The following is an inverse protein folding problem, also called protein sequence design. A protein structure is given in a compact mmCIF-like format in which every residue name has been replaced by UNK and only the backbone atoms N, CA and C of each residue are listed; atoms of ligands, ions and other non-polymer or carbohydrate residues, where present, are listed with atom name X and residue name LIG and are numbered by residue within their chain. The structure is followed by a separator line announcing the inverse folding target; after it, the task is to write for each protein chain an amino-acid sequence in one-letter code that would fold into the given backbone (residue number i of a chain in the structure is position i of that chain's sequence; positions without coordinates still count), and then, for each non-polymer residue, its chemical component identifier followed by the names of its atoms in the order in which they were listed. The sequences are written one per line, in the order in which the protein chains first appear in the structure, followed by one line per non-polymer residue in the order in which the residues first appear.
data_IF_421352569927
#
_entry.id   IF_421352569927
#
_cell.length_a   1.000
_cell.length_b   1.000
_cell.length_c   1.000
_cell.angle_alpha   90.00
_cell.angle_beta   90.00
_cell.angle_gamma   90.00
#
_symmetry.space_group_name_H-M   'P 1'
#
loop_
_entity.id
_entity.type
_entity.pdbx_description
1 polymer ?
2 non-polymer ?
3 non-polymer ?
4 water ?
#
# COMPACT_ATOMS: atom_id res chain seq x y z
N UNK A 17 -13.67 16.25 -16.33
CA UNK A 17 -12.64 16.07 -17.31
C UNK A 17 -13.36 15.41 -18.34
N UNK A 18 -13.61 14.11 -18.23
CA UNK A 18 -14.37 13.40 -19.28
C UNK A 18 -14.53 11.93 -19.04
N UNK A 19 -15.63 11.31 -19.44
CA UNK A 19 -15.73 9.86 -19.22
C UNK A 19 -14.76 9.12 -20.11
N UNK A 20 -13.73 8.56 -19.51
CA UNK A 20 -12.69 7.89 -20.24
C UNK A 20 -13.19 6.54 -20.75
N UNK A 21 -12.69 6.14 -21.87
CA UNK A 21 -13.08 4.92 -22.47
C UNK A 21 -12.03 3.86 -22.56
N UNK A 22 -10.75 4.22 -22.43
CA UNK A 22 -9.63 3.29 -22.57
C UNK A 22 -8.64 3.65 -21.46
N UNK A 23 -8.72 2.97 -20.32
CA UNK A 23 -7.97 3.38 -19.14
C UNK A 23 -6.84 2.38 -18.89
N UNK A 24 -5.66 2.86 -18.52
CA UNK A 24 -4.54 1.99 -18.17
C UNK A 24 -4.13 2.30 -16.75
N UNK A 25 -3.90 1.25 -15.95
CA UNK A 25 -3.41 1.36 -14.59
C UNK A 25 -1.98 0.84 -14.53
N UNK A 26 -1.12 1.62 -13.89
CA UNK A 26 0.29 1.25 -13.77
C UNK A 26 0.67 0.71 -12.39
N UNK A 27 -0.31 0.35 -11.54
CA UNK A 27 0.03 -0.19 -10.22
C UNK A 27 -1.10 -1.07 -9.68
N UNK A 28 -0.78 -2.07 -8.85
CA UNK A 28 -1.85 -2.87 -8.22
C UNK A 28 -2.83 -2.02 -7.46
N UNK A 29 -2.36 -1.07 -6.65
CA UNK A 29 -3.30 -0.24 -5.90
C UNK A 29 -4.14 0.58 -6.84
N UNK A 30 -3.53 1.05 -7.93
CA UNK A 30 -4.27 1.90 -8.87
C UNK A 30 -5.39 1.14 -9.55
N UNK A 31 -5.22 -0.16 -9.74
CA UNK A 31 -6.26 -0.99 -10.29
C UNK A 31 -7.39 -1.14 -9.28
N UNK A 32 -7.06 -1.33 -8.01
CA UNK A 32 -8.12 -1.42 -7.02
C UNK A 32 -8.94 -0.12 -6.98
N UNK A 33 -8.25 1.03 -6.93
CA UNK A 33 -8.96 2.31 -6.82
C UNK A 33 -9.76 2.59 -8.07
N UNK A 34 -9.25 2.17 -9.23
CA UNK A 34 -9.99 2.34 -10.48
C UNK A 34 -11.33 1.61 -10.42
N UNK A 35 -11.33 0.34 -9.98
CA UNK A 35 -12.60 -0.38 -9.85
C UNK A 35 -13.51 0.28 -8.84
N UNK A 36 -12.96 0.71 -7.69
CA UNK A 36 -13.81 1.36 -6.68
C UNK A 36 -14.40 2.67 -7.19
N UNK A 37 -13.71 3.32 -8.11
CA UNK A 37 -14.11 4.60 -8.66
C UNK A 37 -15.07 4.46 -9.81
N UNK A 38 -15.52 3.24 -10.11
CA UNK A 38 -16.41 3.04 -11.24
C UNK A 38 -15.77 3.18 -12.61
N UNK A 39 -14.50 2.78 -12.72
CA UNK A 39 -13.74 2.79 -13.97
C UNK A 39 -13.37 1.39 -14.44
N UNK A 40 -13.66 0.34 -13.68
CA UNK A 40 -13.08 -0.96 -13.96
C UNK A 40 -13.43 -1.47 -15.35
N UNK A 41 -14.65 -1.21 -15.79
CA UNK A 41 -15.10 -1.70 -17.09
C UNK A 41 -14.36 -1.05 -18.25
N UNK A 42 -13.72 0.09 -17.97
CA UNK A 42 -13.00 0.83 -19.02
C UNK A 42 -11.50 0.57 -19.01
N UNK A 43 -11.00 -0.24 -18.07
CA UNK A 43 -9.59 -0.63 -18.10
C UNK A 43 -9.29 -1.49 -19.30
N UNK A 44 -8.20 -1.15 -19.98
CA UNK A 44 -7.70 -1.94 -21.09
C UNK A 44 -6.31 -2.50 -20.83
N UNK A 45 -5.65 -2.10 -19.74
CA UNK A 45 -4.42 -2.74 -19.30
C UNK A 45 -4.12 -2.31 -17.87
N UNK A 46 -3.35 -3.13 -17.19
CA UNK A 46 -3.00 -2.94 -15.78
C UNK A 46 -1.55 -3.38 -15.59
N UNK A 47 -1.10 -3.41 -14.35
CA UNK A 47 0.24 -3.83 -13.97
C UNK A 47 0.27 -5.30 -13.58
N UNK A 48 1.48 -5.87 -13.59
CA UNK A 48 1.71 -7.12 -12.90
C UNK A 48 1.30 -6.93 -11.45
N UNK A 49 0.75 -7.99 -10.86
CA UNK A 49 0.17 -7.97 -9.53
C UNK A 49 -1.11 -7.18 -9.41
N UNK A 50 -1.70 -6.71 -10.50
CA UNK A 50 -3.06 -6.15 -10.46
C UNK A 50 -4.00 -7.35 -10.46
N UNK A 51 -4.17 -7.92 -9.27
CA UNK A 51 -4.96 -9.14 -9.09
C UNK A 51 -6.22 -8.92 -8.27
N UNK A 52 -6.63 -7.66 -8.06
CA UNK A 52 -7.78 -7.36 -7.29
C UNK A 52 -8.50 -6.14 -7.85
N UNK A 53 -9.81 -6.17 -8.01
CA UNK A 53 -10.70 -7.35 -7.90
C UNK A 53 -10.21 -8.43 -8.86
N UNK A 54 -10.50 -9.70 -8.58
CA UNK A 54 -9.79 -10.74 -9.32
C UNK A 54 -10.00 -10.75 -10.83
N UNK A 55 -11.11 -10.23 -11.35
CA UNK A 55 -11.30 -10.19 -12.80
C UNK A 55 -10.17 -9.40 -13.48
N UNK A 56 -9.43 -8.61 -12.71
CA UNK A 56 -8.35 -7.81 -13.29
C UNK A 56 -7.23 -8.69 -13.81
N UNK A 57 -7.15 -9.94 -13.32
CA UNK A 57 -6.22 -10.92 -13.86
C UNK A 57 -6.40 -11.09 -15.36
N UNK A 58 -7.58 -10.82 -15.84
CA UNK A 58 -7.92 -11.03 -17.25
C UNK A 58 -7.35 -9.98 -18.19
N UNK A 59 -6.85 -8.89 -17.68
CA UNK A 59 -6.41 -7.81 -18.52
C UNK A 59 -4.96 -7.83 -18.86
N UNK A 60 -4.57 -7.26 -20.00
CA UNK A 60 -3.16 -7.38 -20.30
C UNK A 60 -2.32 -6.47 -19.39
N UNK A 61 -1.06 -6.86 -19.21
CA UNK A 61 -0.12 -6.18 -18.34
C UNK A 61 0.81 -5.28 -19.13
N UNK A 62 1.05 -4.07 -18.63
CA UNK A 62 1.97 -3.16 -19.31
C UNK A 62 2.98 -2.57 -18.34
N UNK A 63 3.10 -3.13 -17.14
CA UNK A 63 4.02 -2.52 -16.19
C UNK A 63 4.38 -3.52 -15.11
N UNK A 64 5.61 -3.40 -14.61
CA UNK A 64 6.08 -4.15 -13.47
C UNK A 64 7.06 -3.26 -12.72
N UNK A 65 7.75 -3.84 -11.73
CA UNK A 65 8.47 -2.99 -10.79
C UNK A 65 9.68 -2.32 -11.41
N UNK A 66 10.13 -2.81 -12.55
CA UNK A 66 11.33 -2.28 -13.18
C UNK A 66 11.04 -1.52 -14.46
N UNK A 67 9.94 -1.86 -15.13
CA UNK A 67 9.69 -1.36 -16.48
C UNK A 67 8.22 -1.07 -16.73
N UNK A 68 7.97 0.06 -17.40
CA UNK A 68 6.68 0.34 -18.03
C UNK A 68 6.82 0.04 -19.52
N UNK A 69 5.88 -0.74 -20.06
CA UNK A 69 5.93 -1.15 -21.46
C UNK A 69 5.29 -0.08 -22.32
N UNK A 70 6.11 0.91 -22.68
CA UNK A 70 5.58 2.06 -23.42
C UNK A 70 5.13 1.65 -24.81
N UNK A 71 5.82 0.71 -25.43
CA UNK A 71 5.43 0.23 -26.75
C UNK A 71 3.99 -0.26 -26.72
N UNK A 72 3.66 -1.10 -25.74
CA UNK A 72 2.30 -1.64 -25.62
C UNK A 72 1.31 -0.54 -25.33
N UNK A 73 1.67 0.42 -24.48
CA UNK A 73 0.77 1.55 -24.21
C UNK A 73 0.47 2.34 -25.49
N UNK A 74 1.48 2.54 -26.34
CA UNK A 74 1.23 3.20 -27.61
C UNK A 74 0.19 2.41 -28.41
N UNK A 75 0.36 1.10 -28.39
CA UNK A 75 -0.53 0.15 -29.03
C UNK A 75 -1.98 0.23 -28.54
N UNK A 76 -2.18 0.75 -27.34
CA UNK A 76 -3.48 0.72 -26.69
C UNK A 76 -4.23 2.04 -26.75
N UNK A 77 -3.53 3.12 -27.04
CA UNK A 77 -4.16 4.43 -27.21
C UNK A 77 -5.08 4.86 -26.06
N UNK A 78 -4.59 4.83 -24.83
CA UNK A 78 -5.43 5.17 -23.69
C UNK A 78 -5.81 6.64 -23.72
N UNK A 79 -7.01 6.94 -23.23
CA UNK A 79 -7.36 8.33 -22.98
C UNK A 79 -7.18 8.72 -21.53
N UNK A 80 -6.82 7.76 -20.67
CA UNK A 80 -6.45 8.05 -19.28
C UNK A 80 -5.45 7.00 -18.79
N UNK A 81 -4.36 7.43 -18.17
CA UNK A 81 -3.38 6.56 -17.55
C UNK A 81 -3.36 6.92 -16.07
N UNK A 82 -3.49 5.92 -15.21
CA UNK A 82 -3.44 6.09 -13.77
C UNK A 82 -2.06 5.70 -13.29
N UNK A 83 -1.25 6.70 -12.96
CA UNK A 83 0.14 6.46 -12.62
C UNK A 83 0.38 6.41 -11.13
N UNK A 84 1.48 5.78 -10.77
CA UNK A 84 1.94 5.66 -9.40
C UNK A 84 3.34 6.28 -9.31
N UNK A 85 3.42 7.60 -9.19
CA UNK A 85 4.76 8.24 -9.15
C UNK A 85 5.70 7.61 -8.15
N UNK A 86 5.20 7.19 -6.98
CA UNK A 86 6.11 6.70 -5.96
C UNK A 86 6.80 5.41 -6.37
N UNK A 87 6.19 4.62 -7.26
CA UNK A 87 6.70 3.32 -7.59
C UNK A 87 7.05 3.08 -9.06
N UNK A 88 6.60 3.89 -9.91
CA UNK A 88 6.88 3.72 -11.33
C UNK A 88 8.21 4.39 -11.70
N UNK A 89 8.89 3.90 -12.73
CA UNK A 89 10.18 4.54 -13.14
C UNK A 89 9.97 5.97 -13.62
N UNK A 90 10.67 6.95 -13.02
CA UNK A 90 10.45 8.36 -13.38
C UNK A 90 10.62 8.67 -14.86
N UNK A 91 11.63 8.08 -15.50
CA UNK A 91 11.86 8.37 -16.91
C UNK A 91 10.68 7.96 -17.76
N UNK A 92 10.11 6.79 -17.49
CA UNK A 92 9.04 6.31 -18.35
C UNK A 92 7.76 7.13 -18.15
N UNK A 93 7.46 7.55 -16.91
CA UNK A 93 6.32 8.44 -16.69
C UNK A 93 6.55 9.77 -17.37
N UNK A 94 7.77 10.31 -17.28
CA UNK A 94 8.05 11.55 -17.97
C UNK A 94 7.84 11.37 -19.46
N UNK A 95 8.28 10.24 -20.01
CA UNK A 95 8.05 9.96 -21.43
C UNK A 95 6.56 10.00 -21.74
N UNK A 96 5.75 9.33 -20.91
CA UNK A 96 4.30 9.32 -21.15
C UNK A 96 3.73 10.73 -21.10
N UNK A 97 4.21 11.55 -20.17
CA UNK A 97 3.76 12.93 -20.12
C UNK A 97 4.17 13.66 -21.40
N UNK A 98 5.40 13.43 -21.85
CA UNK A 98 5.89 14.14 -23.04
C UNK A 98 5.15 13.70 -24.28
N UNK A 99 4.67 12.46 -24.29
CA UNK A 99 3.88 11.94 -25.40
C UNK A 99 2.46 12.48 -25.42
N UNK A 100 2.05 13.25 -24.40
CA UNK A 100 0.77 13.90 -24.39
C UNK A 100 -0.39 13.09 -23.86
N UNK A 101 -0.12 12.04 -23.10
CA UNK A 101 -1.22 11.28 -22.50
C UNK A 101 -1.81 12.00 -21.29
N UNK A 102 -3.12 11.82 -21.13
CA UNK A 102 -3.77 12.34 -19.94
C UNK A 102 -3.45 11.38 -18.80
N UNK A 103 -2.80 11.90 -17.77
CA UNK A 103 -2.31 11.07 -16.68
C UNK A 103 -2.82 11.61 -15.35
N UNK A 104 -3.40 10.72 -14.56
CA UNK A 104 -3.71 11.01 -13.19
C UNK A 104 -2.59 10.46 -12.31
N UNK A 105 -1.95 11.33 -11.53
CA UNK A 105 -0.91 10.91 -10.61
C UNK A 105 -1.52 10.49 -9.28
N UNK A 106 -1.42 9.20 -8.94
CA UNK A 106 -1.92 8.72 -7.66
C UNK A 106 -0.91 8.98 -6.54
N UNK A 107 -1.32 9.77 -5.55
CA UNK A 107 -0.46 10.06 -4.40
C UNK A 107 -0.77 9.05 -3.30
N UNK A 108 0.29 8.55 -2.66
CA UNK A 108 0.22 7.32 -1.87
C UNK A 108 0.98 7.43 -0.55
N UNK A 109 0.67 8.47 0.23
CA UNK A 109 1.32 8.64 1.53
C UNK A 109 0.39 8.55 2.76
N UNK A 110 -0.80 9.11 2.65
CA UNK A 110 -1.73 9.18 3.77
C UNK A 110 -2.97 8.33 3.51
N UNK A 111 -3.72 8.08 4.58
CA UNK A 111 -4.97 7.33 4.48
C UNK A 111 -6.07 8.15 3.83
N UNK A 112 -6.14 9.43 4.15
CA UNK A 112 -7.17 10.23 3.52
C UNK A 112 -6.95 10.34 2.02
N UNK A 113 -5.70 10.24 1.55
CA UNK A 113 -5.42 10.29 0.12
C UNK A 113 -6.09 9.14 -0.65
N UNK A 114 -6.38 8.02 0.01
CA UNK A 114 -7.05 6.94 -0.71
C UNK A 114 -8.43 7.39 -1.13
N UNK A 115 -9.18 7.96 -0.20
CA UNK A 115 -10.49 8.47 -0.57
C UNK A 115 -10.37 9.59 -1.59
N UNK A 116 -9.36 10.46 -1.44
CA UNK A 116 -9.15 11.53 -2.41
C UNK A 116 -8.93 10.96 -3.80
N UNK A 117 -8.08 9.92 -3.90
CA UNK A 117 -7.88 9.23 -5.17
C UNK A 117 -9.19 8.74 -5.80
N UNK A 118 -10.01 8.04 -5.01
CA UNK A 118 -11.24 7.49 -5.53
C UNK A 118 -12.16 8.60 -6.02
N UNK A 119 -12.26 9.69 -5.24
CA UNK A 119 -13.16 10.78 -5.60
C UNK A 119 -12.68 11.48 -6.86
N UNK A 120 -11.37 11.73 -6.96
CA UNK A 120 -10.80 12.25 -8.20
C UNK A 120 -11.07 11.34 -9.37
N UNK A 121 -10.83 10.04 -9.22
CA UNK A 121 -10.98 9.18 -10.37
C UNK A 121 -12.42 9.06 -10.80
N UNK A 122 -13.36 9.24 -9.88
CA UNK A 122 -14.77 9.18 -10.24
C UNK A 122 -15.16 10.27 -11.25
N UNK A 123 -14.37 11.34 -11.34
CA UNK A 123 -14.65 12.36 -12.35
C UNK A 123 -14.53 11.83 -13.76
N UNK A 124 -13.87 10.69 -13.93
CA UNK A 124 -13.68 10.16 -15.27
C UNK A 124 -14.67 9.05 -15.54
N UNK A 125 -15.60 8.85 -14.62
CA UNK A 125 -16.51 7.72 -14.75
C UNK A 125 -17.78 8.15 -15.47
N UNK A 126 -18.38 7.20 -16.19
CA UNK A 126 -19.69 7.42 -16.79
C UNK A 126 -20.79 7.42 -15.73
N UNK A 127 -20.50 6.88 -14.56
CA UNK A 127 -21.43 6.82 -13.42
C UNK A 127 -20.70 7.34 -12.18
N UNK A 128 -20.45 8.65 -12.10
CA UNK A 128 -19.65 9.17 -10.99
C UNK A 128 -20.18 8.86 -9.59
N UNK A 129 -21.47 8.49 -9.46
CA UNK A 129 -22.04 8.19 -8.15
C UNK A 129 -21.34 7.00 -7.49
N UNK A 130 -20.86 6.04 -8.31
CA UNK A 130 -20.19 4.85 -7.77
C UNK A 130 -18.96 5.25 -6.96
N UNK A 131 -18.06 6.01 -7.58
CA UNK A 131 -16.88 6.49 -6.88
C UNK A 131 -17.20 7.48 -5.79
N UNK A 132 -18.18 8.36 -6.02
CA UNK A 132 -18.63 9.25 -4.96
C UNK A 132 -19.01 8.44 -3.73
N UNK A 133 -19.76 7.36 -3.95
CA UNK A 133 -20.21 6.54 -2.84
C UNK A 133 -19.05 5.80 -2.19
N UNK A 134 -18.16 5.22 -3.00
CA UNK A 134 -17.05 4.47 -2.43
C UNK A 134 -16.17 5.35 -1.56
N UNK A 135 -15.89 6.58 -2.02
CA UNK A 135 -15.08 7.49 -1.22
C UNK A 135 -15.79 7.92 0.05
N UNK A 136 -17.11 8.11 -0.06
CA UNK A 136 -17.88 8.48 1.10
C UNK A 136 -17.78 7.37 2.13
N UNK A 137 -18.01 6.15 1.69
CA UNK A 137 -17.99 5.01 2.61
C UNK A 137 -16.62 4.85 3.23
N UNK A 138 -15.56 4.97 2.41
CA UNK A 138 -14.20 4.91 2.93
C UNK A 138 -13.98 5.95 4.03
N UNK A 139 -14.38 7.19 3.77
CA UNK A 139 -14.18 8.25 4.75
C UNK A 139 -14.89 7.94 6.06
N UNK A 140 -16.11 7.42 5.96
CA UNK A 140 -16.85 7.13 7.19
C UNK A 140 -16.20 5.99 7.95
N UNK A 141 -15.81 4.91 7.26
CA UNK A 141 -15.14 3.82 7.97
C UNK A 141 -13.80 4.29 8.55
N UNK A 142 -13.08 5.15 7.83
CA UNK A 142 -11.82 5.65 8.35
C UNK A 142 -12.06 6.44 9.62
N UNK A 143 -13.14 7.23 9.64
CA UNK A 143 -13.54 7.95 10.82
C UNK A 143 -13.85 6.99 11.96
N UNK A 144 -14.61 5.93 11.65
CA UNK A 144 -14.92 4.95 12.67
C UNK A 144 -13.65 4.35 13.25
N UNK A 145 -12.70 3.98 12.38
CA UNK A 145 -11.49 3.35 12.88
C UNK A 145 -10.67 4.32 13.72
N UNK A 146 -10.56 5.59 13.31
CA UNK A 146 -9.80 6.54 14.10
C UNK A 146 -10.40 6.65 15.50
N UNK A 147 -11.73 6.72 15.59
CA UNK A 147 -12.38 6.76 16.89
C UNK A 147 -12.08 5.49 17.68
N UNK A 148 -12.25 4.33 17.05
CA UNK A 148 -12.20 3.07 17.76
C UNK A 148 -10.82 2.78 18.33
N UNK A 149 -9.75 3.21 17.65
CA UNK A 149 -8.39 2.82 18.03
C UNK A 149 -7.60 3.99 18.58
N UNK A 150 -8.30 4.96 19.14
CA UNK A 150 -7.64 6.09 19.77
C UNK A 150 -6.91 5.65 21.03
N UNK A 151 -7.56 4.81 21.83
CA UNK A 151 -7.03 4.42 23.13
C UNK A 151 -5.67 3.76 23.02
N UNK A 152 -5.30 3.23 21.85
CA UNK A 152 -3.99 2.65 21.70
C UNK A 152 -2.93 3.66 22.15
N UNK A 153 -1.91 3.15 22.84
CA UNK A 153 -0.75 3.90 23.28
C UNK A 153 0.39 3.66 22.31
N UNK A 154 1.39 4.54 22.32
CA UNK A 154 2.51 4.39 21.39
C UNK A 154 3.26 3.08 21.59
N UNK A 155 3.41 2.35 20.49
CA UNK A 155 4.16 1.12 20.49
C UNK A 155 5.23 1.18 19.41
N UNK A 156 6.44 0.79 19.77
CA UNK A 156 7.57 0.77 18.84
C UNK A 156 7.55 -0.54 18.05
N UNK A 157 7.40 -0.45 16.73
CA UNK A 157 7.32 -1.62 15.88
C UNK A 157 8.44 -1.65 14.83
N UNK A 158 8.73 -2.86 14.39
CA UNK A 158 9.52 -3.14 13.21
C UNK A 158 8.61 -3.82 12.20
N UNK A 159 8.56 -3.30 10.96
CA UNK A 159 7.84 -3.98 9.87
C UNK A 159 8.79 -4.38 8.76
N UNK A 160 8.90 -5.69 8.60
CA UNK A 160 9.75 -6.35 7.63
C UNK A 160 9.01 -6.59 6.30
N UNK A 161 9.55 -6.09 5.19
CA UNK A 161 9.03 -6.40 3.87
C UNK A 161 9.58 -7.72 3.31
N UNK A 162 10.72 -8.17 3.80
CA UNK A 162 11.34 -9.42 3.36
C UNK A 162 12.27 -9.87 4.47
N UNK A 163 12.58 -11.17 4.49
CA UNK A 163 13.59 -11.68 5.41
C UNK A 163 14.99 -11.65 4.79
N UNK A 164 15.10 -11.90 3.48
CA UNK A 164 16.37 -11.88 2.76
C UNK A 164 16.28 -11.03 1.49
N UNK A 165 16.94 -9.86 1.42
CA UNK A 165 17.57 -9.18 2.56
C UNK A 165 16.46 -8.60 3.41
N UNK A 166 16.79 -8.04 4.57
CA UNK A 166 15.80 -7.34 5.38
C UNK A 166 15.63 -5.94 4.81
N UNK A 167 14.48 -5.69 4.18
CA UNK A 167 14.08 -4.35 3.76
C UNK A 167 12.93 -3.91 4.65
N UNK A 168 12.97 -2.65 5.06
CA UNK A 168 11.93 -2.09 5.91
C UNK A 168 11.55 -0.75 5.31
N UNK A 169 10.80 0.04 6.08
CA UNK A 169 10.28 1.32 5.65
C UNK A 169 10.82 2.40 6.56
N UNK A 170 10.69 3.65 6.10
CA UNK A 170 11.27 4.80 6.79
C UNK A 170 10.68 6.10 6.24
N UNK A 171 11.02 7.20 6.91
CA UNK A 171 10.70 8.54 6.43
C UNK A 171 9.22 8.80 6.22
N UNK A 172 8.36 8.04 6.91
CA UNK A 172 6.93 8.27 6.79
C UNK A 172 6.33 7.73 5.51
N UNK A 173 7.12 7.11 4.64
CA UNK A 173 6.62 6.60 3.39
C UNK A 173 5.69 5.41 3.63
N UNK A 174 4.88 5.14 2.61
CA UNK A 174 3.85 4.13 2.74
C UNK A 174 4.46 2.76 3.05
N UNK A 175 3.85 1.99 3.98
CA UNK A 175 2.62 2.17 4.74
C UNK A 175 2.78 2.75 6.15
N UNK A 176 3.76 3.63 6.33
CA UNK A 176 4.00 4.19 7.67
C UNK A 176 2.72 4.73 8.32
N UNK A 177 1.91 5.44 7.56
CA UNK A 177 0.71 6.09 8.06
C UNK A 177 -0.32 5.11 8.61
N UNK A 178 -0.36 3.89 8.09
CA UNK A 178 -1.28 2.89 8.65
C UNK A 178 -0.95 2.65 10.12
N UNK A 179 0.34 2.42 10.41
CA UNK A 179 0.78 2.17 11.78
C UNK A 179 0.56 3.39 12.66
N UNK A 180 0.81 4.59 12.13
CA UNK A 180 0.75 5.80 12.96
C UNK A 180 -0.66 6.07 13.48
N UNK A 181 -1.70 5.72 12.72
CA UNK A 181 -3.07 5.89 13.21
C UNK A 181 -3.24 5.23 14.58
N UNK A 182 -2.62 4.06 14.78
CA UNK A 182 -2.78 3.22 15.96
C UNK A 182 -1.80 3.60 17.06
N UNK A 183 -1.08 4.71 16.90
CA UNK A 183 0.00 5.07 17.80
C UNK A 183 1.32 4.42 17.49
N UNK A 184 1.41 3.67 16.39
CA UNK A 184 2.64 2.93 16.11
C UNK A 184 3.78 3.87 15.77
N UNK A 185 4.97 3.54 16.27
CA UNK A 185 6.19 4.31 16.04
C UNK A 185 7.21 3.38 15.39
N UNK A 186 7.57 3.70 14.14
CA UNK A 186 8.53 2.94 13.36
C UNK A 186 9.93 3.10 13.93
N UNK A 187 10.60 1.99 14.25
CA UNK A 187 11.94 2.07 14.84
C UNK A 187 12.96 2.58 13.83
N UNK A 188 12.67 2.48 12.55
CA UNK A 188 13.60 2.92 11.51
C UNK A 188 13.12 4.20 10.83
N UNK A 189 12.26 4.97 11.50
CA UNK A 189 11.69 6.14 10.89
C UNK A 189 12.76 7.07 10.37
N UNK A 190 13.80 7.31 11.17
CA UNK A 190 14.88 8.23 10.83
C UNK A 190 16.00 7.47 10.11
N UNK A 191 15.71 7.06 8.87
CA UNK A 191 16.70 6.48 7.98
C UNK A 191 16.95 7.43 6.80
N UNK A 192 18.10 7.23 6.17
CA UNK A 192 18.52 8.11 5.09
C UNK A 192 17.79 7.82 3.78
N UNK A 193 17.18 6.65 3.64
CA UNK A 193 16.39 6.32 2.46
C UNK A 193 15.02 5.84 2.92
N UNK A 194 14.00 5.91 2.04
CA UNK A 194 12.64 5.52 2.43
C UNK A 194 12.43 4.02 2.66
N UNK A 195 13.18 3.15 2.00
CA UNK A 195 13.02 1.71 2.19
C UNK A 195 14.40 1.11 2.42
N UNK A 196 14.97 1.31 3.59
CA UNK A 196 16.34 0.87 3.85
C UNK A 196 16.48 -0.62 4.00
N UNK A 197 17.62 -1.12 3.57
CA UNK A 197 18.06 -2.46 3.90
C UNK A 197 18.73 -2.36 5.26
N UNK A 198 18.40 -3.28 6.16
CA UNK A 198 18.90 -3.24 7.53
C UNK A 198 19.48 -4.61 7.89
N UNK A 199 20.46 -4.60 8.79
CA UNK A 199 21.08 -5.83 9.25
C UNK A 199 20.33 -6.39 10.46
N UNK A 200 20.53 -7.68 10.70
CA UNK A 200 19.99 -8.31 11.91
C UNK A 200 20.37 -7.50 13.14
N UNK A 201 21.65 -7.14 13.23
CA UNK A 201 22.14 -6.39 14.39
C UNK A 201 21.38 -5.08 14.57
N UNK A 202 21.14 -4.38 13.46
CA UNK A 202 20.40 -3.12 13.50
C UNK A 202 19.04 -3.28 14.18
N UNK A 203 18.30 -4.31 13.81
CA UNK A 203 17.02 -4.60 14.47
C UNK A 203 17.27 -4.95 15.93
N UNK A 204 18.16 -5.91 16.17
CA UNK A 204 18.43 -6.38 17.53
C UNK A 204 18.73 -5.23 18.45
N UNK A 205 19.57 -4.32 18.00
CA UNK A 205 19.94 -3.17 18.82
C UNK A 205 18.71 -2.37 19.17
N UNK A 206 17.78 -2.22 18.21
CA UNK A 206 16.64 -1.31 18.34
C UNK A 206 15.56 -1.83 19.30
N UNK A 207 15.50 -3.13 19.54
CA UNK A 207 14.58 -3.62 20.58
C UNK A 207 13.11 -3.31 20.28
N UNK A 208 12.60 -3.62 19.10
CA UNK A 208 11.20 -3.35 18.82
C UNK A 208 10.28 -4.09 19.78
N UNK A 209 9.21 -3.44 20.18
CA UNK A 209 8.20 -4.10 21.01
C UNK A 209 7.40 -5.14 20.22
N UNK A 210 7.19 -4.88 18.93
CA UNK A 210 6.42 -5.74 18.03
C UNK A 210 7.22 -5.87 16.73
N UNK A 211 7.25 -7.08 16.17
CA UNK A 211 7.76 -7.31 14.82
C UNK A 211 6.61 -7.76 13.92
N UNK A 212 6.43 -7.07 12.82
CA UNK A 212 5.49 -7.45 11.77
C UNK A 212 6.23 -8.01 10.57
N UNK A 213 5.69 -9.08 9.99
CA UNK A 213 6.34 -9.76 8.90
C UNK A 213 5.26 -10.32 7.95
N UNK A 214 5.62 -11.32 7.14
CA UNK A 214 4.73 -11.89 6.15
C UNK A 214 4.11 -13.20 6.65
N UNK A 215 3.00 -13.58 6.02
CA UNK A 215 2.38 -14.85 6.35
C UNK A 215 3.33 -15.98 6.01
N UNK A 216 4.16 -15.75 5.00
CA UNK A 216 5.09 -16.74 4.48
C UNK A 216 6.16 -17.03 5.51
N UNK A 217 6.73 -15.98 6.11
CA UNK A 217 7.77 -16.10 7.12
C UNK A 217 7.27 -16.84 8.35
N UNK A 218 6.05 -16.53 8.79
CA UNK A 218 5.49 -17.20 9.95
C UNK A 218 5.35 -18.69 9.66
N UNK A 219 4.75 -19.02 8.51
CA UNK A 219 4.47 -20.40 8.16
C UNK A 219 5.75 -21.22 8.04
N UNK A 220 6.82 -20.61 7.58
CA UNK A 220 8.08 -21.32 7.40
C UNK A 220 8.92 -21.36 8.67
N UNK A 221 8.49 -20.65 9.72
CA UNK A 221 9.32 -20.41 10.89
C UNK A 221 10.07 -19.11 10.72
N UNK A 222 9.73 -18.10 11.50
CA UNK A 222 10.29 -16.79 11.19
C UNK A 222 11.68 -16.66 11.78
N UNK A 223 12.44 -15.73 11.21
CA UNK A 223 13.86 -15.66 11.46
C UNK A 223 14.19 -15.19 12.87
N UNK A 224 13.21 -14.67 13.61
CA UNK A 224 13.51 -14.06 14.90
C UNK A 224 13.34 -15.04 16.06
N UNK A 225 12.89 -16.27 15.78
CA UNK A 225 12.83 -17.29 16.84
C UNK A 225 14.22 -17.59 17.38
N UNK A 226 15.19 -17.72 16.48
CA UNK A 226 16.58 -17.89 16.89
C UNK A 226 17.07 -16.79 17.86
N UNK A 227 16.37 -15.66 17.93
CA UNK A 227 16.81 -14.50 18.67
C UNK A 227 15.91 -14.21 19.87
N UNK A 228 15.24 -15.23 20.39
CA UNK A 228 14.29 -14.99 21.48
C UNK A 228 14.92 -14.27 22.65
N UNK A 229 16.10 -14.72 23.07
CA UNK A 229 16.74 -14.17 24.26
C UNK A 229 16.98 -12.68 24.12
N UNK A 230 17.34 -12.22 22.92
CA UNK A 230 17.68 -10.82 22.69
C UNK A 230 16.50 -9.95 22.28
N UNK A 231 15.34 -10.54 21.99
CA UNK A 231 14.17 -9.80 21.52
C UNK A 231 12.96 -10.01 22.42
N UNK A 232 12.57 -8.96 23.14
CA UNK A 232 11.35 -9.03 23.93
C UNK A 232 10.12 -9.26 23.06
N UNK A 233 10.13 -8.72 21.84
CA UNK A 233 9.03 -9.03 20.93
C UNK A 233 8.87 -10.53 20.74
N UNK A 234 9.96 -11.31 20.74
CA UNK A 234 9.80 -12.74 20.55
C UNK A 234 9.34 -13.39 21.86
N UNK A 235 9.97 -13.01 22.98
CA UNK A 235 9.60 -13.57 24.28
C UNK A 235 8.12 -13.34 24.57
N UNK A 236 7.61 -12.19 24.15
CA UNK A 236 6.22 -11.80 24.38
C UNK A 236 5.29 -12.28 23.28
N UNK A 237 5.77 -13.08 22.33
CA UNK A 237 4.90 -13.66 21.29
C UNK A 237 4.22 -12.57 20.47
N UNK A 238 5.01 -11.55 20.11
CA UNK A 238 4.51 -10.39 19.35
C UNK A 238 5.25 -10.26 18.03
N UNK A 239 5.45 -11.39 17.35
CA UNK A 239 5.87 -11.42 15.97
C UNK A 239 4.65 -11.90 15.20
N UNK A 240 4.13 -11.03 14.33
CA UNK A 240 2.89 -11.33 13.62
C UNK A 240 3.01 -11.03 12.14
N UNK A 241 2.35 -11.85 11.34
CA UNK A 241 2.20 -11.54 9.93
C UNK A 241 1.12 -10.49 9.71
N UNK A 242 1.33 -9.64 8.70
CA UNK A 242 0.31 -8.72 8.20
C UNK A 242 -0.01 -9.09 6.77
N UNK A 243 -1.26 -8.85 6.36
CA UNK A 243 -1.65 -9.05 4.97
C UNK A 243 -1.08 -7.92 4.10
N UNK A 244 -0.12 -8.30 3.25
CA UNK A 244 0.64 -7.34 2.46
C UNK A 244 -0.22 -6.69 1.39
N UNK A 245 -1.20 -7.43 0.84
CA UNK A 245 -2.10 -6.84 -0.17
C UNK A 245 -2.88 -5.67 0.41
N UNK A 246 -3.38 -5.81 1.63
CA UNK A 246 -4.16 -4.74 2.24
C UNK A 246 -3.28 -3.57 2.62
N UNK A 247 -2.10 -3.90 3.12
CA UNK A 247 -1.24 -2.95 3.81
C UNK A 247 -0.43 -2.13 2.83
N UNK A 248 0.19 -2.79 1.88
CA UNK A 248 1.20 -2.15 1.06
C UNK A 248 0.66 -1.53 -0.21
N UNK A 249 -0.63 -1.74 -0.51
CA UNK A 249 -1.35 -1.02 -1.54
C UNK A 249 -2.34 -0.06 -0.91
N UNK A 250 -2.37 1.20 -1.26
CA UNK A 250 -3.39 2.10 -0.70
C UNK A 250 -4.71 2.02 -1.45
N UNK A 251 -5.69 1.33 -0.83
CA UNK A 251 -6.92 0.93 -1.47
C UNK A 251 -8.01 0.90 -0.41
N UNK A 252 -9.26 0.66 -0.79
CA UNK A 252 -10.27 0.41 0.25
C UNK A 252 -9.92 -0.71 1.20
N UNK A 253 -9.19 -1.74 0.74
CA UNK A 253 -8.83 -2.82 1.63
C UNK A 253 -7.78 -2.39 2.67
N UNK A 254 -7.14 -1.24 2.49
CA UNK A 254 -6.25 -0.77 3.54
C UNK A 254 -6.99 -0.57 4.85
N UNK A 255 -8.30 -0.33 4.83
CA UNK A 255 -8.98 -0.24 6.11
C UNK A 255 -9.05 -1.59 6.83
N UNK A 256 -8.98 -2.73 6.11
CA UNK A 256 -8.75 -4.00 6.79
C UNK A 256 -7.33 -4.10 7.34
N UNK A 257 -6.33 -3.55 6.64
CA UNK A 257 -5.01 -3.48 7.25
C UNK A 257 -5.01 -2.60 8.50
N UNK A 258 -5.72 -1.47 8.47
CA UNK A 258 -5.85 -0.64 9.67
C UNK A 258 -6.40 -1.48 10.81
N UNK A 259 -7.48 -2.19 10.58
CA UNK A 259 -8.03 -3.05 11.63
C UNK A 259 -6.99 -4.07 12.11
N UNK A 260 -6.28 -4.72 11.19
CA UNK A 260 -5.35 -5.78 11.57
C UNK A 260 -4.20 -5.21 12.39
N UNK A 261 -3.59 -4.15 11.88
CA UNK A 261 -2.48 -3.49 12.56
C UNK A 261 -2.91 -2.99 13.92
N UNK A 262 -4.02 -2.26 13.96
CA UNK A 262 -4.51 -1.64 15.18
C UNK A 262 -4.91 -2.68 16.23
N UNK A 263 -5.51 -3.77 15.80
CA UNK A 263 -5.83 -4.83 16.74
C UNK A 263 -4.58 -5.42 17.37
N UNK A 264 -3.55 -5.68 16.55
CA UNK A 264 -2.28 -6.19 17.08
C UNK A 264 -1.57 -5.19 17.98
N UNK A 265 -1.48 -3.92 17.59
CA UNK A 265 -0.90 -2.93 18.49
C UNK A 265 -1.70 -2.76 19.76
N UNK A 266 -3.02 -3.01 19.71
CA UNK A 266 -3.80 -3.04 20.95
C UNK A 266 -3.39 -4.19 21.85
N UNK A 267 -3.30 -5.40 21.29
CA UNK A 267 -2.82 -6.55 22.05
C UNK A 267 -1.48 -6.24 22.71
N UNK A 268 -0.59 -5.55 21.98
CA UNK A 268 0.78 -5.28 22.43
C UNK A 268 0.85 -4.42 23.66
N UNK A 269 -0.27 -3.85 24.08
CA UNK A 269 -0.33 -3.14 25.33
C UNK A 269 -0.37 -4.08 26.52
N UNK A 270 -0.52 -5.39 26.28
CA UNK A 270 -0.64 -6.37 27.36
C UNK A 270 0.55 -6.33 28.30
N UNK A 271 1.71 -5.84 27.85
CA UNK A 271 2.80 -5.60 28.76
C UNK A 271 3.67 -4.45 28.28
X LIG B 1 7.04 -3.98 -3.51
X LIG B 1 7.42 -5.46 -4.65
X LIG B 1 5.16 -4.27 -3.74
X LIG B 1 6.91 -2.46 -2.39
X LIG B 1 8.92 -4.00 -3.22
X LIG B 1 8.84 -5.69 -5.09
X LIG B 1 9.12 -4.83 -6.33
X LIG B 1 8.86 -7.22 -5.43
X LIG B 1 9.98 -7.60 -6.43
X LIG B 1 8.94 -8.12 -4.18
X LIG B 1 8.93 -9.60 -4.56
X LIG B 1 7.85 -10.17 -4.73
X LIG B 1 10.10 -10.19 -4.69
X LIG B 1 7.42 -7.34 -6.00
X LIG B 1 7.09 -7.90 -7.40
X LIG B 1 7.24 -6.82 -8.45
X LIG B 1 6.80 -7.18 -9.84
X LIG B 1 6.38 -6.21 -10.46
X LIG B 1 6.85 -8.39 -10.33
X LIG B 1 6.64 -6.32 -5.20
X LIG B 1 5.20 -6.36 -4.99
X LIG B 1 4.56 -7.60 -5.61
X LIG B 1 4.55 -5.36 -4.37
X LIG B 1 3.03 -5.29 -4.02
X LIG B 1 1.95 -5.74 -5.02
X LIG B 1 2.94 -6.12 -2.69
X LIG B 1 1.58 -6.57 -2.31
X LIG B 1 0.58 -5.85 -2.49
X LIG B 1 1.45 -7.75 -1.78
X LIG B 1 2.82 -3.83 -3.50
X LIG B 1 2.26 -2.90 -4.61
X LIG B 1 2.04 -1.44 -4.19
X LIG B 1 1.00 -0.68 -5.04
X LIG B 1 0.29 -1.29 -5.78
X LIG B 1 0.96 0.61 -4.91
X LIG B 1 4.24 -3.43 -3.22
X LIG B 1 4.49 -2.35 -2.42
X LIG B 1 5.74 -1.89 -2.02
X LIG B 1 5.93 -0.83 -0.97
X LIG B 1 5.76 -1.56 0.40
X LIG B 1 4.89 0.29 -0.91
X LIG B 1 7.42 -0.54 -1.07
X LIG B 1 7.63 0.58 -2.13
X LIG B 1 7.18 2.02 -1.76
X LIG B 1 7.07 2.92 -2.96
X LIG B 1 6.65 4.06 -2.82
X LIG B 1 7.40 2.44 -4.16
X LIG B 1 7.97 -1.73 -1.85
X LIG B 1 9.31 -2.08 -1.87
X LIG B 1 10.22 -1.26 -1.02
X LIG B 1 9.72 -3.30 -2.49
X LIG B 1 11.16 -3.88 -2.53
X LIG B 1 11.35 -4.69 -1.23
X LIG B 1 12.36 -2.95 -2.69
X LIG B 1 12.35 -2.20 -4.03
X LIG B 1 13.42 -1.13 -3.89
X LIG B 1 13.33 -0.32 -2.97
X LIG B 1 14.42 -1.17 -4.77
X LIG B 1 11.15 -4.81 -3.77
X LIG B 1 11.91 -6.11 -3.61
X LIG B 1 13.40 -5.96 -3.72
X LIG B 1 13.89 -5.25 -4.63
X LIG B 1 14.12 -6.56 -2.81
X LIG B 1 9.64 -4.95 -4.03
X LIG B 1 15.48 -0.16 -4.69
X LIG B 1 15.11 1.01 -5.63
X LIG B 1 16.23 2.01 -5.78
X LIG B 1 14.85 0.43 -6.90
X LIG B 1 13.55 -0.01 -8.99
X LIG B 1 13.55 2.28 -7.87
X LIG B 1 13.61 0.83 -7.78
X LIG B 1 12.41 0.37 -6.80
X LIG B 1 11.08 0.83 -7.04
X LIG B 1 10.18 -0.28 -7.46
X LIG B 1 10.45 -1.56 -6.95
X LIG B 1 8.80 0.19 -7.03
X LIG B 1 9.02 1.13 -6.01
X LIG B 1 10.42 1.30 -5.75
X LIG B 1 10.66 2.69 -5.22
X LIG B 1 10.17 2.81 -3.85
X LIG B 1 7.96 -0.88 -6.57
X LIG B 1 6.98 -1.55 -7.32
X LIG B 1 8.00 -1.47 -5.37
X LIG B 1 7.12 -2.46 -5.28
X LIG B 1 6.46 -2.54 -6.49
X LIG B 1 5.44 -3.40 -6.93
X LIG B 1 5.00 -3.21 -8.23
X LIG B 1 3.91 -4.11 -8.76
X LIG B 1 5.55 -2.20 -9.06
X LIG B 1 5.01 -2.05 -10.46
X LIG B 1 6.54 -1.35 -8.64
X LIG B 1 6.86 -5.98 -1.05
X LIG B 1 6.87 -5.28 -1.88
X LIG C 1 0.71 -10.91 -13.07
X LIG C 1 -0.45 -10.38 -12.34
X LIG C 1 0.52 -12.35 -13.32
X LIG C 1 1.90 -10.71 -12.25
X LIG C 1 0.87 -10.26 -14.38
#
# INVERSE_FOLDING_TARGET
HHHHHHSSGLVPRGSKPFPAERIISLAPHATEIAYAAGLGDKLVAVSEYSDYPPQALELERVANHQTINIEKILTLKPDLIIAWPAGNPPRELAKLRQLGFTIYDSQTKTLDEIADNIEALSHYSANPEVGQKAAHDFRQRLQDLRTQYASNQPIRYFYQLSEKPIITLAQGHWPSEVFSLCGGVNIFADSEVPYPQVSIEQVLVKQPQVIFTSEHAIANGHMWRAWQAELSAVQNDQVWALNADWLNRPTPRTLDAVEQVCTYLKIAQKQ
CNC CO N21 N22 N23 N24 C1 C20 C2 C25 C26 C27 O28 N29 C3 C30 C31 C32 O34 N33 C4 C5 C35 C6 C7 C36 C37 C38 O39 N40 C8 C41 C42 C43 O44 N45 C9 C10 C11 C12 C46 C47 C13 C48 C49 C50 O51 N52 C14 C15 C53 C16 C17 C54 C55 C56 C57 O58 N59 C18 C60 C61 O63 N62 C19 C1P C2P C3P O3 O4 O5 P O2 C3R C2R O7R C1R O6R C4R C5R O8R N1B C8B C2B N3B C9B C4B C5B C5M C6B C6M C7B N1A C1A
SO4 S O1 O2 O3 O4
#
